data_IF_589995711156
#
_entry.id   IF_589995711156
#
_cell.length_a   1.000
_cell.length_b   1.000
_cell.length_c   1.000
_cell.angle_alpha   90.00
_cell.angle_beta   90.00
_cell.angle_gamma   90.00
#
_symmetry.space_group_name_H-M   'P 1'
#
loop_
_entity.id
_entity.type
_entity.pdbx_description
1 polymer ?
#
# COMPACT_ATOMS: atom_id res chain seq x y z
N UNK A 1 -9.07 -7.38 -1.62
CA UNK A 1 -10.07 -7.70 0.00
C UNK A 1 -10.46 -6.25 0.43
N UNK A 2 -11.48 -5.91 1.26
CA UNK A 2 -11.47 -4.77 2.20
C UNK A 2 -10.82 -4.97 2.89
N UNK A 3 -10.01 -3.96 3.43
CA UNK A 3 -9.32 -3.80 5.21
C UNK A 3 -9.56 -3.07 5.71
N UNK A 4 -10.61 -3.14 7.05
CA UNK A 4 -11.36 -2.97 8.12
C UNK A 4 -10.10 -2.73 9.35
N UNK A 5 -10.91 -1.72 10.28
CA UNK A 5 -10.54 -1.60 11.36
C UNK A 5 -9.76 -3.13 12.51
N UNK A 6 -9.97 -4.16 12.31
CA UNK A 6 -9.62 -5.20 12.71
C UNK A 6 -8.32 -6.46 12.20
N UNK A 7 -8.33 -5.35 10.69
CA UNK A 7 -7.39 -6.24 10.08
C UNK A 7 -6.03 -5.70 10.60
N UNK A 8 -4.97 -6.39 10.41
CA UNK A 8 -3.21 -5.91 10.98
C UNK A 8 -2.27 -6.32 10.10
N UNK A 9 -0.89 -6.11 9.70
CA UNK A 9 0.04 -6.51 8.86
C UNK A 9 1.30 -6.52 10.32
N UNK A 10 1.09 -8.61 10.55
CA UNK A 10 1.99 -8.67 11.29
C UNK A 10 3.19 -9.70 10.34
N UNK A 11 3.41 -9.48 9.18
CA UNK A 11 4.01 -10.61 8.75
C UNK A 11 4.74 -9.79 7.31
N UNK A 12 6.32 -10.20 6.63
CA UNK A 12 6.11 -9.32 4.96
C UNK A 12 5.70 -10.30 4.20
N UNK A 13 4.41 -11.34 4.83
CA UNK A 13 3.53 -11.48 3.32
C UNK A 13 2.40 -11.02 3.68
N UNK A 14 2.29 -10.81 4.65
CA UNK A 14 1.21 -9.65 5.09
C UNK A 14 1.52 -8.02 4.14
N UNK A 15 2.15 -7.68 4.25
CA UNK A 15 3.00 -6.40 2.97
C UNK A 15 3.22 -6.86 2.16
N UNK A 16 3.39 -7.84 1.32
CA UNK A 16 3.33 -8.12 0.05
C UNK A 16 1.58 -8.13 -0.29
N UNK A 17 0.36 -8.73 0.16
CA UNK A 17 -0.80 -8.81 0.07
C UNK A 17 -1.21 -7.36 -0.04
N UNK A 18 -0.43 -6.28 1.41
CA UNK A 18 -1.50 -5.34 1.21
C UNK A 18 -1.18 -4.93 -0.18
N UNK A 19 0.09 -4.71 -0.07
CA UNK A 19 0.80 -3.53 -1.28
C UNK A 19 -0.06 -4.40 -2.69
N UNK A 20 -0.21 -5.49 -2.93
CA UNK A 20 -0.62 -5.86 -4.27
C UNK A 20 -2.49 -5.24 -4.28
N UNK A 21 -3.33 -5.03 -3.06
CA UNK A 21 -4.12 -4.45 -2.81
C UNK A 21 -3.95 -3.15 -3.33
N UNK A 22 -2.97 -2.51 -3.00
CA UNK A 22 -3.20 -1.03 -3.36
C UNK A 22 -2.58 -0.76 -4.85
N UNK A 23 -2.17 -1.64 -5.49
CA UNK A 23 -2.10 -1.76 -6.61
C UNK A 23 -2.95 -2.54 -7.82
N UNK A 24 -3.50 -3.62 -7.69
CA UNK A 24 -4.14 -4.14 -8.58
C UNK A 24 -5.98 -3.48 -8.07
N UNK A 25 -5.89 -3.53 -6.74
CA UNK A 25 -7.38 -4.00 -6.43
C UNK A 25 -7.73 -2.20 -5.73
N UNK A 26 -7.03 -1.00 -5.82
CA UNK A 26 -7.55 0.16 -5.73
C UNK A 26 -6.95 0.87 -6.69
N UNK A 27 -5.88 -0.05 -7.51
CA UNK A 27 -5.42 0.59 -8.26
C UNK A 27 -4.53 2.22 -8.15
N UNK A 28 -3.70 1.95 -7.35
CA UNK A 28 -2.96 3.52 -6.44
C UNK A 28 -1.65 2.84 -7.26
N UNK A 29 -1.07 4.22 -7.79
CA UNK A 29 0.67 4.14 -7.79
C UNK A 29 1.04 4.64 -6.76
N UNK A 30 1.06 4.19 -5.56
CA UNK A 30 1.20 4.42 -4.28
C UNK A 30 3.02 4.46 -3.77
N UNK A 31 3.60 5.45 -3.01
CA UNK A 31 4.32 5.50 -2.31
C UNK A 31 4.25 5.38 -0.95
N UNK A 32 5.25 4.59 -0.50
CA UNK A 32 4.88 4.12 0.89
C UNK A 32 4.92 5.62 2.19
N UNK A 33 5.58 6.10 1.94
CA UNK A 33 5.79 7.74 2.96
C UNK A 33 4.64 8.87 2.64
N UNK A 34 4.13 8.37 1.34
CA UNK A 34 2.96 9.18 1.54
C UNK A 34 1.40 9.00 2.14
N UNK A 35 0.71 9.84 2.42
CA UNK A 35 -0.57 9.83 3.10
C UNK A 35 -2.01 9.58 2.38
N UNK A 36 -2.68 8.67 2.56
CA UNK A 36 -3.51 8.15 1.58
C UNK A 36 -4.61 9.26 1.45
N UNK A 37 -4.66 10.66 2.69
CA UNK A 37 -5.35 12.00 2.27
C UNK A 37 -5.00 12.47 1.25
N UNK A 38 -3.39 12.46 1.06
CA UNK A 38 -3.26 12.73 -0.51
C UNK A 38 -3.41 12.66 -1.87
N UNK A 39 -3.74 11.38 -2.02
CA UNK A 39 -4.33 11.10 -3.05
C UNK A 39 -5.85 11.15 -3.51
N UNK A 40 -5.37 12.07 -5.03
CA UNK A 40 -6.73 12.74 -5.81
C UNK A 40 -7.13 11.85 -6.92
N UNK A 41 -8.00 11.52 -7.09
CA UNK A 41 -8.61 10.58 -8.41
C UNK A 41 -8.56 11.83 -9.35
N UNK A 42 -8.04 11.13 -11.05
CA UNK A 42 -7.97 11.67 -11.76
C UNK A 42 -8.81 12.21 -12.79
N UNK A 43 -10.13 11.06 -12.22
CA UNK A 43 -11.28 11.71 -12.73
C UNK A 43 -12.02 12.42 -11.68
N UNK A 44 -11.84 13.63 -11.82
CA UNK A 44 -13.40 14.77 -11.05
C UNK A 44 -12.46 15.11 -9.67
N UNK A 45 -11.32 14.95 -9.46
CA UNK A 45 -10.15 15.80 -8.58
C UNK A 45 -10.76 15.23 -7.02
N UNK A 46 -11.35 14.10 -6.79
CA UNK A 46 -12.05 14.14 -5.53
C UNK A 46 -10.73 13.05 -4.93
N UNK A 47 -11.11 12.83 -3.88
CA UNK A 47 -10.35 11.98 -2.91
C UNK A 47 -10.45 10.81 -3.27
N UNK A 48 -9.41 9.98 -3.57
CA UNK A 48 -9.34 8.60 -4.15
C UNK A 48 -9.96 7.41 -2.96
N UNK A 49 -10.06 7.95 -1.71
CA UNK A 49 -10.19 7.41 -0.41
C UNK A 49 -10.88 8.27 0.25
N UNK A 50 -11.86 7.67 1.13
CA UNK A 50 -13.18 8.26 2.38
C UNK A 50 -11.82 8.32 3.43
N UNK A 51 -12.42 9.24 4.57
CA UNK A 51 -11.90 9.43 6.14
C UNK A 51 -11.80 7.66 6.49
N UNK A 52 -12.38 7.65 6.40
CA UNK A 52 -12.49 6.47 7.39
C UNK A 52 -11.07 4.97 6.88
N UNK A 53 -11.10 5.24 5.27
CA UNK A 53 -9.87 4.57 4.60
C UNK A 53 -8.38 5.01 5.12
N UNK A 54 -8.92 6.16 4.93
CA UNK A 54 -7.11 6.90 5.10
C UNK A 54 -6.71 6.61 6.24
N UNK A 55 -7.58 6.72 7.68
CA UNK A 55 -6.81 6.60 9.05
C UNK A 55 -7.07 5.17 8.92
N UNK A 56 -7.51 4.21 8.35
CA UNK A 56 -7.56 3.00 8.55
C UNK A 56 -6.13 1.94 7.83
N UNK A 57 -5.43 2.64 6.55
CA UNK A 57 -4.84 2.41 5.33
C UNK A 57 -3.06 3.38 6.03
N UNK A 58 -3.03 4.44 6.38
CA UNK A 58 -2.26 4.59 7.16
C UNK A 58 -1.42 3.90 8.44
N UNK A 59 -2.46 3.98 9.20
CA UNK A 59 -2.13 2.78 10.33
C UNK A 59 -1.47 1.42 9.76
N UNK A 60 -2.72 0.84 8.73
CA UNK A 60 -1.96 -0.24 8.32
C UNK A 60 -0.31 -0.55 7.57
N UNK A 61 -0.17 1.25 6.60
CA UNK A 61 1.30 1.35 6.41
C UNK A 61 2.30 1.40 7.52
N UNK A 62 2.09 2.13 8.42
CA UNK A 62 2.89 1.71 9.61
C UNK A 62 3.42 0.85 9.92
N UNK A 63 2.57 -0.35 10.31
CA UNK A 63 2.37 -1.56 10.63
C UNK A 63 3.85 -2.24 9.46
N UNK A 64 3.14 -2.15 8.11
CA UNK A 64 4.35 -2.63 6.83
C UNK A 64 5.88 -2.00 7.50
N UNK A 65 5.71 -0.58 7.50
CA UNK A 65 7.00 -0.47 8.10
C UNK A 65 7.77 -1.19 9.48
N UNK A 66 7.23 -1.16 10.40
CA UNK A 66 7.53 -1.93 11.49
C UNK A 66 7.74 -3.61 11.77
N UNK A 67 6.58 -4.27 10.39
CA UNK A 67 7.27 -5.03 9.84
C UNK A 67 8.61 -5.41 9.25
N UNK A 68 8.91 -4.56 8.76
CA UNK A 68 10.11 -4.50 7.34
C UNK A 68 11.27 -4.21 8.28
N UNK A 69 11.54 -3.24 9.15
CA UNK A 69 12.31 -2.73 9.71
C UNK A 69 12.47 -4.00 10.98
N UNK A 70 11.52 -5.03 11.49
CA UNK A 70 11.73 -6.16 12.54
C UNK A 70 12.85 -7.32 11.60
N UNK A 71 12.30 -6.83 10.33
CA UNK A 71 13.31 -7.95 9.26
C UNK A 71 14.08 -8.43 8.58
N UNK A 72 14.35 -6.68 8.82
CA UNK A 72 15.59 -6.44 7.58
C UNK A 72 15.15 -6.33 6.52
N UNK A 73 13.75 -6.37 6.16
CA UNK A 73 13.46 -6.08 4.64
C UNK A 73 13.48 -4.78 4.25
N UNK A 74 13.55 -4.08 3.05
CA UNK A 74 12.94 -2.76 2.72
C UNK A 74 11.94 -3.11 2.12
N UNK A 75 11.05 -2.11 2.41
CA UNK A 75 9.62 -1.55 2.42
C UNK A 75 9.52 -1.15 0.63
N UNK A 76 10.78 -0.37 0.48
CA UNK A 76 10.81 0.34 -0.86
C UNK A 76 10.29 -0.47 -2.17
N UNK A 77 11.73 -1.81 -1.71
CA UNK A 77 12.22 -2.65 -2.44
C UNK A 77 11.07 -3.67 -3.35
N UNK A 78 9.73 -3.94 -1.80
CA UNK A 78 8.42 -4.84 -2.24
C UNK A 78 7.63 -3.45 -2.96
N UNK A 79 7.17 -2.70 -2.59
CA UNK A 79 6.29 -1.73 -3.26
C UNK A 79 6.73 -1.18 -4.73
N UNK A 80 7.98 -1.06 -4.75
CA UNK A 80 8.49 -1.06 -6.70
C UNK A 80 8.37 -2.26 -6.92
N UNK A 81 8.59 -3.44 -6.59
CA UNK A 81 8.20 -4.94 -7.58
C UNK A 81 6.93 -5.18 -7.72
N UNK A 82 6.25 -4.61 -6.41
CA UNK A 82 4.30 -4.75 -7.16
C UNK A 82 4.42 -4.13 -8.41
N UNK A 83 4.02 -2.63 -8.53
CA UNK A 83 3.95 -1.80 -9.25
C UNK A 83 4.92 -1.78 -10.73
N UNK A 84 6.12 -2.48 -10.61
CA UNK A 84 7.03 -3.13 -11.92
C UNK A 84 6.02 -3.78 -12.46
N UNK A 85 5.35 -5.02 -11.66
CA UNK A 85 5.02 -6.34 -11.73
C UNK A 85 3.58 -5.75 -12.70
N UNK A 86 2.70 -4.98 -12.07
CA UNK A 86 1.55 -4.40 -12.69
C UNK A 86 1.86 -3.82 -14.07
N UNK A 87 3.04 -3.44 -14.40
CA UNK A 87 3.30 -2.34 -15.61
C UNK A 87 4.32 -3.23 -16.33
N UNK A 88 4.08 -4.64 -15.97
CA UNK A 88 4.34 -5.80 -17.36
C UNK A 88 6.21 -5.44 -17.49
N UNK A 89 6.70 -4.67 -16.24
CA UNK A 89 8.27 -4.39 -16.66
C UNK A 89 8.88 -5.54 -15.87
N UNK A 90 9.81 -6.06 -16.39
CA UNK A 90 10.76 -7.34 -16.31
C UNK A 90 11.83 -6.52 -15.59
N UNK A 91 11.42 -6.78 -14.36
CA UNK A 91 12.79 -7.20 -13.36
C UNK A 91 13.64 -8.24 -13.67
N UNK A 92 14.90 -8.31 -14.39
CA UNK A 92 15.73 -9.21 -14.24
C UNK A 92 16.32 -9.89 -13.05
#
# INVERSE_FOLDING_TARGET
MIYGKENHILSTKDVETFFHHLVYERKVNFHPDDMFEDYVSCEGGINTFTIDECAIYNRLMDECFRVCDNEGVDIYSIGLKELQTALGINVA
#
